data_IF_638502928782
#
_entry.id   IF_638502928782
#
_cell.length_a   1.000
_cell.length_b   1.000
_cell.length_c   1.000
_cell.angle_alpha   90.00
_cell.angle_beta   90.00
_cell.angle_gamma   90.00
#
_symmetry.space_group_name_H-M   'P 1'
#
loop_
_entity.id
_entity.type
_entity.pdbx_description
1 polymer ?
#
# COMPACT_ATOMS: atom_id res chain seq x y z
N UNK A 1 0.98 24.87 13.95
CA UNK A 1 1.63 25.27 15.34
C UNK A 1 2.55 25.87 14.38
N UNK A 2 3.69 26.50 15.12
CA UNK A 2 4.63 27.30 14.63
C UNK A 2 6.08 27.37 15.47
N UNK A 3 5.39 27.07 16.79
CA UNK A 3 6.03 26.88 17.80
C UNK A 3 7.39 25.58 17.79
N UNK A 4 8.39 25.53 18.28
CA UNK A 4 9.26 24.47 19.50
C UNK A 4 8.48 23.19 20.36
N UNK A 5 8.96 22.48 20.05
CA UNK A 5 8.28 21.28 21.62
C UNK A 5 9.60 21.22 22.18
N UNK A 6 10.13 21.14 23.36
CA UNK A 6 10.78 20.06 24.02
C UNK A 6 10.26 18.75 24.46
N UNK A 7 11.41 17.63 23.88
CA UNK A 7 11.06 16.02 24.47
C UNK A 7 11.93 16.16 25.30
N UNK A 8 11.49 15.86 26.50
CA UNK A 8 12.84 14.85 27.17
C UNK A 8 12.81 13.22 26.85
N UNK A 9 14.10 13.16 26.37
CA UNK A 9 14.60 12.19 26.13
C UNK A 9 15.45 10.85 27.50
N UNK A 10 14.51 9.65 27.20
CA UNK A 10 15.33 8.77 28.35
C UNK A 10 15.45 7.32 27.83
N UNK A 11 16.64 6.64 28.28
CA UNK A 11 17.18 5.73 28.60
C UNK A 11 16.41 4.92 28.71
N UNK A 12 15.79 2.97 28.34
CA UNK A 12 15.00 2.13 28.59
C UNK A 12 15.99 1.52 29.13
N UNK A 13 16.34 1.11 30.23
CA UNK A 13 16.77 -0.47 30.66
C UNK A 13 15.68 -1.42 31.32
N UNK A 14 16.09 -2.48 31.46
CA UNK A 14 14.81 -3.49 31.54
C UNK A 14 15.81 -4.41 33.12
N UNK A 15 15.36 -4.25 34.37
CA UNK A 15 15.39 -5.04 35.44
C UNK A 15 14.37 -6.54 35.54
N UNK A 16 14.58 -7.17 36.66
CA UNK A 16 13.50 -8.11 36.82
C UNK A 16 13.61 -9.18 35.76
N UNK A 17 14.57 -9.57 34.69
CA UNK A 17 13.86 -10.09 33.84
C UNK A 17 13.56 -9.59 32.37
N UNK A 18 13.49 -8.18 32.43
CA UNK A 18 12.55 -7.79 31.51
C UNK A 18 11.33 -7.61 31.76
N UNK A 19 10.80 -7.30 33.10
CA UNK A 19 9.51 -7.04 33.30
C UNK A 19 9.41 -5.85 34.23
N UNK A 20 10.52 -5.35 34.21
CA UNK A 20 10.46 -3.68 34.86
C UNK A 20 11.54 -2.54 34.15
N UNK A 21 10.77 -1.69 33.86
CA UNK A 21 11.72 -0.53 33.06
C UNK A 21 12.32 0.45 33.96
N UNK A 22 13.25 0.90 33.38
CA UNK A 22 14.27 1.99 34.70
C UNK A 22 14.40 2.73 33.40
N UNK A 23 13.89 4.24 33.46
CA UNK A 23 14.33 5.37 33.19
C UNK A 23 15.50 6.09 33.44
N UNK A 24 16.11 6.15 32.50
CA UNK A 24 17.53 7.33 32.92
C UNK A 24 17.67 8.78 31.93
N UNK A 25 17.00 9.70 32.39
CA UNK A 25 17.31 10.88 31.51
C UNK A 25 18.62 10.71 30.86
N UNK A 26 18.39 11.33 29.27
CA UNK A 26 19.34 11.69 28.31
C UNK A 26 19.39 12.70 28.00
N UNK A 27 18.50 14.01 28.27
CA UNK A 27 18.14 14.98 28.54
C UNK A 27 17.09 15.28 27.58
N UNK A 28 16.99 16.96 27.17
CA UNK A 28 16.38 17.32 26.20
C UNK A 28 16.33 17.96 24.68
N UNK A 29 15.56 17.27 23.74
CA UNK A 29 15.46 17.88 22.13
C UNK A 29 14.54 18.47 22.07
N UNK A 30 15.05 19.56 21.63
CA UNK A 30 14.22 20.76 20.66
C UNK A 30 14.07 20.57 19.38
N UNK A 31 12.73 20.34 19.63
CA UNK A 31 12.22 20.37 17.93
C UNK A 31 10.94 21.15 17.61
N UNK A 32 11.96 21.94 16.57
CA UNK A 32 11.18 23.43 15.68
C UNK A 32 10.17 22.33 14.91
N UNK A 33 9.61 23.17 14.04
CA UNK A 33 7.86 23.33 13.70
C UNK A 33 8.73 23.06 12.54
N UNK A 34 8.35 21.73 11.55
CA UNK A 34 8.21 22.10 9.90
C UNK A 34 7.39 21.56 9.27
N UNK A 35 7.17 22.08 7.74
CA UNK A 35 6.42 21.20 7.12
C UNK A 35 7.16 19.77 6.14
N UNK A 36 6.57 18.71 6.51
CA UNK A 36 6.57 17.47 6.00
C UNK A 36 5.62 16.93 5.15
N UNK A 37 6.06 16.40 4.17
CA UNK A 37 5.01 15.95 2.99
C UNK A 37 5.37 14.33 3.64
N UNK A 38 4.29 13.61 3.80
CA UNK A 38 5.16 12.25 3.49
C UNK A 38 5.73 11.37 2.01
N UNK A 39 6.34 10.66 1.93
CA UNK A 39 6.55 10.67 0.25
C UNK A 39 5.50 8.89 -0.01
N UNK A 40 5.38 8.93 -0.77
CA UNK A 40 4.38 8.02 -1.27
C UNK A 40 5.43 6.90 -1.56
N UNK A 41 6.49 7.03 -1.80
CA UNK A 41 7.19 5.60 -2.28
C UNK A 41 8.33 6.25 -0.71
N UNK A 42 8.19 5.16 -0.20
CA UNK A 42 9.10 5.24 1.03
C UNK A 42 10.48 4.56 0.68
N UNK A 43 10.52 3.35 -0.26
CA UNK A 43 11.72 2.62 -0.37
C UNK A 43 11.41 1.97 -1.75
N UNK A 44 12.51 2.27 -2.64
CA UNK A 44 12.25 1.01 -3.36
C UNK A 44 13.94 0.54 -3.40
N UNK A 45 13.76 -0.76 -3.64
CA UNK A 45 15.24 -1.30 -3.85
C UNK A 45 15.28 -2.46 -4.67
N UNK A 46 16.39 -3.44 -5.39
CA UNK A 46 16.46 -4.87 -5.71
C UNK A 46 17.36 -5.68 -4.68
N UNK A 47 16.99 -7.16 -4.27
CA UNK A 47 17.64 -7.90 -3.72
C UNK A 47 17.92 -9.12 -4.32
N UNK A 48 18.64 -10.09 -4.77
CA UNK A 48 19.17 -11.14 -5.58
C UNK A 48 19.19 -11.81 -4.10
N UNK A 49 18.83 -12.87 -4.97
CA UNK A 49 18.87 -14.16 -4.21
C UNK A 49 19.76 -15.31 -4.33
N UNK A 50 20.55 -15.51 -3.16
CA UNK A 50 21.88 -16.51 -3.20
C UNK A 50 21.36 -17.60 -3.64
N UNK A 51 22.00 -18.04 -4.64
CA UNK A 51 22.36 -19.24 -5.41
C UNK A 51 21.25 -19.44 -6.20
N UNK A 52 20.58 -18.26 -6.65
CA UNK A 52 19.50 -18.31 -7.81
C UNK A 52 19.70 -16.99 -8.65
N UNK A 53 19.05 -17.14 -9.38
CA UNK A 53 19.07 -16.21 -10.41
C UNK A 53 17.76 -15.22 -10.80
N UNK A 54 17.25 -15.12 -9.43
CA UNK A 54 16.02 -14.35 -8.98
C UNK A 54 16.60 -12.96 -8.60
N UNK A 55 16.20 -11.99 -9.25
CA UNK A 55 16.55 -10.33 -8.31
C UNK A 55 14.83 -9.73 -8.36
N UNK A 56 14.74 -9.68 -6.75
CA UNK A 56 13.08 -9.69 -6.35
C UNK A 56 13.61 -7.83 -6.33
N UNK A 57 12.17 -7.30 -6.95
CA UNK A 57 11.97 -5.43 -6.79
C UNK A 57 11.26 -5.48 -5.22
N UNK A 58 11.65 -4.96 -4.51
CA UNK A 58 11.05 -4.77 -3.27
C UNK A 58 10.33 -3.12 -3.23
N UNK A 59 9.04 -3.31 -3.06
CA UNK A 59 9.00 -1.33 -3.32
C UNK A 59 7.71 -1.35 -1.80
N UNK A 60 8.35 -0.33 -0.97
CA UNK A 60 7.55 0.41 0.30
C UNK A 60 6.48 1.23 -0.24
N UNK A 61 5.56 1.01 -0.30
CA UNK A 61 4.36 2.29 -0.93
C UNK A 61 3.35 2.75 0.06
N UNK A 62 3.93 3.98 0.34
CA UNK A 62 3.10 4.22 1.13
C UNK A 62 1.19 4.73 0.93
N UNK A 63 0.94 5.21 0.06
CA UNK A 63 -0.23 5.82 -0.11
C UNK A 63 -0.39 6.06 -1.59
N UNK A 64 -1.29 6.09 -2.62
CA UNK A 64 -2.21 6.28 -3.73
C UNK A 64 -2.22 7.83 -3.84
N UNK A 65 -1.36 8.20 -4.51
CA UNK A 65 -0.96 10.42 -5.01
C UNK A 65 -0.66 10.11 -6.27
N UNK A 66 -1.63 10.99 -7.04
CA UNK A 66 -1.04 10.85 -8.51
C UNK A 66 0.43 12.00 -8.39
N UNK A 67 0.23 12.43 -7.85
CA UNK A 67 1.66 13.53 -8.19
C UNK A 67 3.00 13.11 -7.29
N UNK A 68 2.50 11.22 -7.65
CA UNK A 68 3.99 10.82 -7.17
C UNK A 68 3.83 9.63 -8.84
N UNK A 69 2.97 9.65 -9.03
CA UNK A 69 2.85 8.62 -10.11
C UNK A 69 4.14 8.51 -11.30
N UNK A 70 5.31 10.09 -11.72
CA UNK A 70 6.37 9.41 -11.85
C UNK A 70 7.50 8.94 -11.42
N UNK A 71 7.18 9.38 -9.63
CA UNK A 71 8.38 8.50 -9.24
C UNK A 71 8.33 6.80 -9.24
N UNK A 72 6.71 6.43 -8.89
CA UNK A 72 6.74 5.42 -9.29
C UNK A 72 6.90 4.63 -10.31
N UNK A 73 6.70 5.41 -11.48
CA UNK A 73 7.02 5.00 -12.50
C UNK A 73 8.88 4.75 -12.96
N UNK A 74 9.41 5.78 -12.23
CA UNK A 74 11.00 6.34 -11.90
C UNK A 74 11.60 4.63 -11.08
N UNK A 75 10.79 4.33 -10.15
CA UNK A 75 11.40 2.97 -9.68
C UNK A 75 10.67 1.44 -10.02
N UNK A 76 9.95 1.48 -11.33
CA UNK A 76 9.51 0.31 -11.82
C UNK A 76 10.56 0.62 -12.70
N UNK A 77 11.44 1.61 -13.83
CA UNK A 77 12.28 1.95 -14.54
C UNK A 77 13.31 0.63 -14.07
N UNK A 78 13.45 1.39 -12.50
CA UNK A 78 15.31 0.72 -11.79
C UNK A 78 15.06 -0.68 -11.42
N UNK A 79 13.29 -1.34 -11.48
CA UNK A 79 13.46 -2.66 -11.82
C UNK A 79 13.66 -3.18 -13.34
N UNK A 80 13.16 -2.65 -14.11
CA UNK A 80 13.24 -3.42 -15.52
C UNK A 80 14.79 -3.11 -16.28
N UNK A 81 15.22 -2.16 -15.54
CA UNK A 81 16.58 -2.06 -15.87
C UNK A 81 17.72 -2.78 -15.31
N UNK A 82 17.37 -3.11 -14.10
CA UNK A 82 18.01 -4.79 -13.40
C UNK A 82 17.74 -5.81 -13.66
N UNK A 83 16.25 -6.03 -14.76
CA UNK A 83 15.86 -7.50 -14.84
C UNK A 83 15.16 -8.01 -14.26
N UNK A 84 14.42 -7.05 -12.95
CA UNK A 84 13.82 -7.94 -11.97
C UNK A 84 12.88 -9.38 -12.22
N UNK A 85 12.93 -10.02 -11.85
CA UNK A 85 11.98 -11.29 -12.26
C UNK A 85 10.64 -11.75 -10.92
N UNK A 86 10.55 -11.24 -9.99
CA UNK A 86 9.64 -11.04 -8.95
C UNK A 86 9.93 -10.20 -8.12
N UNK A 87 8.36 -9.46 -7.76
CA UNK A 87 8.15 -8.20 -6.75
C UNK A 87 7.56 -8.81 -5.30
N UNK A 88 8.06 -8.29 -4.45
CA UNK A 88 7.64 -7.52 -3.11
C UNK A 88 6.96 -6.28 -2.85
N UNK A 89 5.69 -6.41 -3.04
CA UNK A 89 4.76 -5.12 -3.38
C UNK A 89 4.59 -4.83 -1.35
N UNK A 90 5.02 -3.75 -0.51
CA UNK A 90 4.74 -3.76 0.85
C UNK A 90 3.55 -2.68 0.65
N UNK A 91 2.53 -3.01 1.25
CA UNK A 91 1.19 -2.00 1.22
C UNK A 91 1.27 -2.09 2.68
N UNK A 92 1.79 -2.23 3.97
CA UNK A 92 1.49 -3.10 5.24
C UNK A 92 0.50 -1.46 5.94
N UNK A 93 1.45 -0.63 5.42
CA UNK A 93 0.97 1.09 5.90
C UNK A 93 0.04 2.02 4.88
N UNK A 94 -0.10 1.65 3.64
CA UNK A 94 -0.97 1.94 3.19
C UNK A 94 -2.27 1.88 2.77
N UNK A 95 -2.83 3.03 3.51
CA UNK A 95 -4.45 2.94 3.34
C UNK A 95 -5.28 3.34 2.36
N UNK A 96 -4.64 3.50 0.84
CA UNK A 96 -5.35 3.79 -0.05
C UNK A 96 -4.70 5.06 -0.98
N UNK A 97 -5.98 5.61 -1.89
CA UNK A 97 -5.87 6.70 -2.36
C UNK A 97 -6.30 6.95 -3.25
N UNK A 98 -5.61 7.52 -4.69
CA UNK A 98 -6.48 7.74 -5.60
C UNK A 98 -6.56 6.43 -6.31
N UNK A 99 -7.33 6.34 -7.65
CA UNK A 99 -8.12 5.06 -8.13
C UNK A 99 -7.04 4.90 -9.42
N UNK A 100 -6.71 6.34 -10.03
CA UNK A 100 -5.96 6.46 -11.47
C UNK A 100 -4.58 6.12 -11.17
N UNK A 101 -3.67 6.54 -9.86
CA UNK A 101 -2.33 6.21 -9.19
C UNK A 101 -2.32 4.51 -9.04
N UNK A 102 -3.70 3.49 -8.74
CA UNK A 102 -3.64 2.48 -8.24
C UNK A 102 -3.80 1.78 -9.86
N UNK A 103 -4.60 1.94 -10.93
CA UNK A 103 -4.08 1.95 -12.18
C UNK A 103 -3.06 1.59 -13.29
N UNK A 104 -2.68 3.30 -12.37
CA UNK A 104 -0.90 3.00 -12.78
C UNK A 104 0.24 1.92 -12.55
N UNK A 105 0.00 1.82 -10.91
CA UNK A 105 0.61 0.39 -10.41
C UNK A 105 -0.23 -1.00 -11.22
N UNK A 106 -1.18 -1.02 -11.25
CA UNK A 106 -1.56 -2.00 -12.13
C UNK A 106 -1.27 -2.18 -13.60
N UNK A 107 -0.72 -1.40 -14.63
CA UNK A 107 -0.16 -1.17 -15.20
C UNK A 107 1.27 -1.58 -15.41
N UNK A 108 1.97 -1.30 -14.21
CA UNK A 108 3.27 -1.43 -14.64
C UNK A 108 3.78 -2.72 -13.93
N UNK A 109 3.11 -3.49 -12.88
CA UNK A 109 2.71 -4.65 -12.77
C UNK A 109 2.75 -5.70 -13.90
N UNK A 110 1.36 -5.23 -14.85
CA UNK A 110 0.89 -6.21 -15.41
C UNK A 110 1.53 -5.91 -16.70
N UNK A 111 1.97 -5.03 -17.33
CA UNK A 111 2.71 -4.60 -18.12
C UNK A 111 2.02 -4.63 -20.07
N UNK A 112 2.13 -4.87 -21.01
CA UNK A 112 1.75 -5.41 -22.02
C UNK A 112 1.16 -6.16 -22.75
N UNK A 113 1.41 -7.25 -22.04
CA UNK A 113 0.07 -8.07 -22.40
C UNK A 113 -0.92 -8.47 -21.72
N UNK A 114 -0.86 -7.64 -21.18
CA UNK A 114 -2.46 -7.15 -20.63
C UNK A 114 -2.68 -5.82 -21.04
N UNK A 115 -2.43 -5.00 -22.02
CA UNK A 115 -2.58 -3.73 -22.52
C UNK A 115 -4.26 -3.65 -23.08
N UNK A 116 -5.06 -2.95 -22.10
CA UNK A 116 -6.67 -2.86 -22.61
C UNK A 116 -7.52 -3.95 -22.61
N UNK A 117 -7.06 -4.36 -21.37
CA UNK A 117 -7.67 -5.43 -20.52
C UNK A 117 -8.44 -4.52 -19.33
N UNK A 118 -9.46 -5.18 -18.96
CA UNK A 118 -10.02 -4.24 -17.68
C UNK A 118 -9.41 -4.65 -16.70
N UNK A 119 -8.95 -3.14 -15.69
CA UNK A 119 -8.55 -3.63 -14.13
C UNK A 119 -9.45 -3.49 -13.09
N UNK A 120 -10.14 -2.79 -13.34
CA UNK A 120 -11.20 -2.15 -12.58
C UNK A 120 -12.50 -1.52 -13.25
N UNK A 121 -13.91 -1.91 -12.49
CA UNK A 121 -14.71 -1.39 -13.24
C UNK A 121 -15.46 -0.53 -11.91
N UNK A 122 -16.12 0.90 -12.04
CA UNK A 122 -16.58 1.37 -11.04
C UNK A 122 -17.64 1.19 -11.06
N UNK A 123 -18.92 0.95 -10.60
CA UNK A 123 -20.55 1.14 -10.25
C UNK A 123 -21.18 1.96 -9.28
N UNK A 124 -21.51 3.11 -9.39
CA UNK A 124 -22.22 3.90 -9.08
C UNK A 124 -24.03 3.48 -8.86
N UNK A 125 -24.64 4.14 -7.41
CA UNK A 125 -26.09 4.07 -7.59
C UNK A 125 -27.05 4.15 -8.92
N UNK A 126 -28.10 3.47 -8.90
CA UNK A 126 -28.95 3.05 -10.18
C UNK A 126 -28.90 4.61 -10.97
N UNK A 127 -29.30 5.14 -10.50
CA UNK A 127 -29.43 7.13 -11.14
C UNK A 127 -28.37 7.68 -11.94
N UNK A 128 -27.43 7.36 -11.11
CA UNK A 128 -25.88 7.76 -11.47
C UNK A 128 -25.38 6.82 -12.82
N UNK A 129 -26.20 5.53 -12.81
CA UNK A 129 -25.27 4.09 -13.23
C UNK A 129 -26.23 4.58 -14.56
N UNK A 130 -27.73 4.72 -14.57
CA UNK A 130 -28.89 5.38 -16.06
C UNK A 130 -28.12 6.09 -16.67
N UNK A 131 -27.93 7.63 -15.78
CA UNK A 131 -27.16 8.46 -16.60
C UNK A 131 -25.56 8.40 -17.05
N UNK A 132 -25.34 6.93 -17.38
CA UNK A 132 -24.38 6.52 -17.77
C UNK A 132 -22.53 6.73 -17.08
N UNK A 133 -22.92 7.01 -16.14
CA UNK A 133 -21.99 7.42 -14.78
C UNK A 133 -21.10 5.65 -14.67
N UNK A 134 -19.79 6.24 -14.04
CA UNK A 134 -18.86 4.71 -14.03
C UNK A 134 -18.36 4.13 -15.08
N UNK A 135 -17.83 3.18 -15.20
CA UNK A 135 -16.87 2.25 -16.18
C UNK A 135 -15.65 1.50 -16.05
N UNK A 136 -15.09 1.17 -17.11
CA UNK A 136 -13.77 0.78 -16.73
C UNK A 136 -12.47 1.80 -17.23
N UNK A 137 -11.44 0.95 -15.73
CA UNK A 137 -10.37 1.04 -16.00
C UNK A 137 -9.26 0.27 -16.59
N UNK A 138 -8.28 0.83 -17.56
CA UNK A 138 -7.97 -0.55 -18.55
C UNK A 138 -6.37 -0.46 -18.21
N UNK A 139 -5.31 -1.34 -18.50
CA UNK A 139 -4.30 -2.00 -18.27
C UNK A 139 -3.69 -0.71 -19.63
N UNK A 140 -2.76 0.26 -19.15
CA UNK A 140 -2.21 0.82 -20.58
C UNK A 140 -3.08 2.07 -21.06
N UNK A 141 -4.37 2.23 -20.93
CA UNK A 141 -5.54 3.19 -21.37
C UNK A 141 -5.53 4.40 -20.80
N UNK A 142 -5.16 5.43 -21.47
CA UNK A 142 -5.37 6.63 -20.70
C UNK A 142 -6.47 7.18 -20.86
N UNK A 143 -7.79 6.94 -21.95
CA UNK A 143 -9.04 7.35 -21.31
C UNK A 143 -9.82 6.63 -20.27
N UNK A 144 -10.14 7.34 -19.40
CA UNK A 144 -10.83 6.94 -18.21
C UNK A 144 -11.69 7.30 -18.32
N UNK A 145 -12.74 6.43 -17.20
CA UNK A 145 -14.18 7.59 -16.65
C UNK A 145 -14.10 8.89 -16.12
N UNK A 146 -12.65 9.13 -15.78
CA UNK A 146 -12.69 10.59 -14.76
C UNK A 146 -12.18 11.54 -15.60
N UNK A 147 -11.50 11.14 -16.62
CA UNK A 147 -10.90 11.83 -17.52
C UNK A 147 -9.33 11.13 -18.64
N UNK A 148 -9.16 11.99 -18.91
CA UNK A 148 -7.53 11.20 -20.15
C UNK A 148 -6.41 11.73 -18.79
N UNK A 149 -6.00 10.44 -18.82
CA UNK A 149 -4.56 10.32 -17.63
C UNK A 149 -3.51 9.65 -18.81
N UNK A 150 -2.93 10.54 -18.93
CA UNK A 150 -1.31 10.20 -19.68
C UNK A 150 -0.51 9.25 -19.24
N UNK A 151 -0.67 9.05 -17.50
CA UNK A 151 0.50 8.41 -16.72
C UNK A 151 0.24 6.74 -17.20
N UNK A 152 -1.53 6.45 -17.43
CA UNK A 152 -1.36 4.89 -17.65
C UNK A 152 -1.10 4.29 -18.80
N UNK A 153 -0.92 5.78 -19.39
CA UNK A 153 -0.08 4.99 -21.02
C UNK A 153 1.28 4.74 -21.32
N UNK A 154 2.00 5.88 -20.48
CA UNK A 154 3.36 6.50 -20.15
C UNK A 154 3.49 5.17 -19.34
N UNK A 155 3.19 4.35 -18.14
CA UNK A 155 3.43 3.65 -17.54
C UNK A 155 3.92 2.38 -18.11
N UNK A 156 3.23 2.30 -19.31
CA UNK A 156 3.70 0.43 -20.12
C UNK A 156 5.10 0.52 -20.21
N UNK A 157 6.11 1.94 -20.97
CA UNK A 157 7.53 2.16 -21.04
C UNK A 157 8.09 1.52 -19.92
N UNK A 158 7.44 1.79 -18.41
CA UNK A 158 8.43 1.50 -17.52
C UNK A 158 7.70 -0.50 -16.97
N UNK A 159 6.63 -0.68 -17.69
CA UNK A 159 6.54 -1.96 -17.09
C UNK A 159 7.54 -2.96 -16.69
N UNK A 160 7.03 -4.02 -15.80
CA UNK A 160 8.01 -5.27 -15.77
C UNK A 160 7.31 -6.58 -16.28
N UNK A 161 5.98 -6.40 -16.04
CA UNK A 161 5.27 -7.47 -16.78
C UNK A 161 4.92 -8.84 -15.82
N UNK A 162 4.87 -8.90 -15.14
CA UNK A 162 5.05 -10.16 -14.11
C UNK A 162 3.51 -10.56 -13.92
N UNK A 163 3.82 -11.87 -13.93
CA UNK A 163 2.64 -12.82 -13.41
C UNK A 163 2.15 -13.49 -12.10
N UNK A 164 2.83 -13.03 -11.33
CA UNK A 164 3.34 -13.12 -10.06
C UNK A 164 3.47 -11.91 -9.15
N UNK A 165 3.11 -11.83 -8.16
CA UNK A 165 3.69 -11.09 -7.08
C UNK A 165 3.52 -11.28 -5.61
N UNK A 166 4.16 -10.71 -4.87
CA UNK A 166 3.96 -10.82 -3.46
C UNK A 166 3.71 -9.71 -2.81
N UNK A 167 3.15 -9.23 -1.81
CA UNK A 167 1.84 -8.05 -1.66
C UNK A 167 2.39 -8.79 0.39
N UNK A 168 2.77 -7.61 0.92
CA UNK A 168 3.03 -7.40 2.58
C UNK A 168 1.82 -6.76 3.07
N UNK A 169 0.51 -7.46 3.85
CA UNK A 169 -0.51 -6.55 3.81
C UNK A 169 -0.87 -6.56 5.35
N UNK A 170 -1.28 -5.69 5.54
CA UNK A 170 -2.16 -5.28 7.42
C UNK A 170 -3.52 -5.13 7.47
N UNK A 171 -4.17 -4.83 8.56
CA UNK A 171 -5.20 -4.29 8.76
C UNK A 171 -5.35 -2.89 8.21
N UNK A 172 -4.59 -2.22 8.28
CA UNK A 172 -4.52 -0.89 7.48
C UNK A 172 -4.36 -0.82 5.73
N UNK A 173 -4.16 -1.83 5.55
CA UNK A 173 -4.41 -2.32 3.85
C UNK A 173 -5.37 -2.14 3.66
N UNK A 174 -5.76 -0.68 3.00
CA UNK A 174 -7.28 -0.47 2.44
C UNK A 174 -7.75 0.07 0.96
N UNK A 175 -8.82 -0.23 0.85
CA UNK A 175 -9.36 0.76 -0.66
C UNK A 175 -8.42 0.49 -1.84
N UNK A 176 -7.56 1.75 -2.21
CA UNK A 176 -7.15 1.41 -3.69
C UNK A 176 -5.77 0.25 -4.01
N UNK A 177 -5.03 -0.34 -2.36
CA UNK A 177 -4.55 -0.86 -2.02
C UNK A 177 -4.69 -2.43 -2.17
N UNK A 178 -6.00 -2.15 -2.25
CA UNK A 178 -7.15 -3.51 -2.02
C UNK A 178 -7.74 -3.99 -2.96
N UNK A 179 -7.87 -2.44 -4.15
CA UNK A 179 -8.16 -2.54 -5.58
C UNK A 179 -6.98 -3.14 -7.11
N UNK A 180 -5.91 -2.68 -5.86
CA UNK A 180 -4.61 -3.19 -6.54
C UNK A 180 -4.26 -4.92 -6.75
N UNK A 181 -4.60 -5.66 -5.44
CA UNK A 181 -4.53 -7.00 -4.93
C UNK A 181 -6.00 -7.48 -5.79
N UNK A 182 -7.14 -6.48 -6.06
CA UNK A 182 -8.18 -7.58 -7.07
C UNK A 182 -8.22 -7.45 -8.15
N UNK A 183 -7.87 -6.17 -8.90
CA UNK A 183 -7.66 -6.05 -10.03
C UNK A 183 -6.27 -6.75 -11.12
N UNK A 184 -5.63 -7.03 -10.01
CA UNK A 184 -4.58 -7.87 -10.59
C UNK A 184 -5.09 -9.38 -10.49
N UNK A 185 -5.82 -9.49 -9.88
CA UNK A 185 -6.63 -11.20 -9.66
C UNK A 185 -7.42 -11.17 -10.61
N UNK A 186 -8.26 -10.55 -11.18
CA UNK A 186 -8.68 -10.62 -12.34
C UNK A 186 -8.20 -10.66 -13.45
N UNK A 187 -7.13 -10.19 -13.43
CA UNK A 187 -6.25 -10.35 -14.99
C UNK A 187 -5.44 -11.54 -14.82
N UNK A 188 -5.98 -12.55 -13.72
CA UNK A 188 -5.04 -14.09 -13.49
C UNK A 188 -3.78 -13.39 -13.36
N UNK A 189 -3.61 -12.47 -12.74
CA UNK A 189 -2.00 -12.46 -11.79
C UNK A 189 -1.78 -12.75 -10.82
N UNK A 190 -1.19 -14.24 -10.54
CA UNK A 190 -0.86 -14.73 -9.16
C UNK A 190 -0.70 -13.88 -7.58
N UNK A 191 -1.41 -13.01 -6.94
CA UNK A 191 -1.47 -12.21 -5.87
C UNK A 191 -0.95 -12.73 -4.81
N UNK A 192 -0.21 -13.37 -4.04
CA UNK A 192 0.05 -14.30 -3.41
C UNK A 192 0.41 -13.15 -1.52
N UNK A 193 -0.35 -12.94 -0.68
CA UNK A 193 -0.58 -12.56 0.62
C UNK A 193 0.24 -12.46 1.77
N UNK A 194 0.89 -12.01 2.18
CA UNK A 194 1.46 -12.37 3.41
C UNK A 194 1.20 -11.00 4.72
N UNK A 195 0.68 -11.12 5.88
CA UNK A 195 0.67 -10.67 6.63
C UNK A 195 -0.67 -11.30 7.58
N UNK A 196 -1.77 -9.53 7.54
CA UNK A 196 -2.79 -10.06 8.45
C UNK A 196 -4.06 -9.47 7.32
N UNK A 197 -4.79 -9.93 7.48
CA UNK A 197 -6.67 -9.77 6.64
C UNK A 197 -6.45 -8.40 6.33
N UNK A 198 -6.74 -7.83 5.64
CA UNK A 198 -6.92 -6.21 5.06
C UNK A 198 -7.89 -5.49 5.73
N UNK A 199 -8.20 -4.55 5.48
CA UNK A 199 -9.41 -3.57 5.68
C UNK A 199 -10.76 -4.22 5.38
N UNK A 200 -10.57 -4.72 3.80
CA UNK A 200 -12.18 -4.72 3.47
C UNK A 200 -12.88 -3.11 2.75
N UNK A 201 -12.27 -2.73 2.67
CA UNK A 201 -12.94 -1.12 1.75
C UNK A 201 -12.93 -1.68 0.08
N UNK A 202 -14.17 -2.26 -0.17
CA UNK A 202 -14.52 -2.57 -1.44
C UNK A 202 -15.27 -1.09 -1.98
N UNK A 203 -15.22 0.31 -1.58
CA UNK A 203 -16.29 1.29 -2.35
C UNK A 203 -14.73 2.49 -1.98
N UNK A 204 -15.29 3.48 -2.93
CA UNK A 204 -14.57 4.55 -3.15
C UNK A 204 -15.67 5.91 -2.92
N UNK A 205 -14.95 6.99 -2.93
CA UNK A 205 -15.27 8.21 -2.16
C UNK A 205 -15.05 9.02 -3.44
N UNK A 206 -15.73 10.21 -3.87
CA UNK A 206 -15.82 11.60 -4.22
C UNK A 206 -15.75 12.67 -3.39
N UNK A 207 -14.53 13.70 -3.89
CA UNK A 207 -14.86 14.59 -3.04
C UNK A 207 -15.60 15.86 -3.28
N UNK A 208 -16.22 16.25 -2.30
CA UNK A 208 -17.32 17.11 -2.97
C UNK A 208 -17.17 18.45 -1.71
N UNK A 209 -16.76 19.36 -2.78
CA UNK A 209 -16.85 20.92 -1.87
C UNK A 209 -18.10 21.72 -1.83
N UNK A 210 -18.22 21.97 -0.96
CA UNK A 210 -19.68 22.69 -0.56
C UNK A 210 -18.76 24.34 0.79
N UNK A 211 -19.44 25.42 0.89
CA UNK A 211 -19.37 26.50 1.16
C UNK A 211 -21.26 26.64 1.55
N UNK A 212 -20.35 26.99 3.24
CA UNK A 212 -21.86 27.60 4.10
C UNK A 212 -21.59 28.62 5.31
N UNK A 213 -21.69 29.27 4.96
CA UNK A 213 -21.77 30.82 5.73
C UNK A 213 -19.69 31.54 5.93
N UNK A 214 -19.32 31.46 4.75
CA UNK A 214 -18.17 31.50 4.85
C UNK A 214 -17.18 30.69 5.04
N UNK A 215 -17.16 29.56 5.46
CA UNK A 215 -16.61 27.97 5.50
C UNK A 215 -16.83 26.85 4.24
N UNK A 216 -15.57 26.54 4.20
CA UNK A 216 -15.14 25.79 2.71
C UNK A 216 -15.16 24.16 3.82
N UNK A 217 -16.02 23.47 2.96
CA UNK A 217 -16.34 21.99 3.87
C UNK A 217 -16.11 20.97 2.54
N UNK A 218 -15.10 20.05 2.41
CA UNK A 218 -14.79 19.08 1.75
C UNK A 218 -15.22 17.69 2.77
N UNK A 219 -16.25 17.29 1.69
CA UNK A 219 -17.17 15.79 1.81
C UNK A 219 -16.49 14.78 0.91
N UNK A 220 -16.57 13.86 1.73
CA UNK A 220 -16.01 12.29 0.78
C UNK A 220 -16.91 11.48 1.00
N UNK A 221 -18.44 11.76 0.13
CA UNK A 221 -19.39 10.45 0.20
C UNK A 221 -18.98 9.27 -0.07
N UNK A 222 -19.30 7.75 0.25
CA UNK A 222 -19.37 7.20 -0.41
C UNK A 222 -20.31 7.12 -1.98
N UNK A 223 -20.01 6.99 -2.80
CA UNK A 223 -20.13 6.66 -3.80
C UNK A 223 -20.41 5.59 -5.03
N UNK A 224 -19.26 4.94 -4.70
CA UNK A 224 -19.44 3.79 -5.96
C UNK A 224 -18.56 2.51 -5.41
N UNK A 225 -18.79 1.43 -6.14
CA UNK A 225 -18.40 0.18 -5.48
C UNK A 225 -17.01 -0.06 -6.72
N UNK A 226 -16.02 -0.32 -6.52
CA UNK A 226 -15.28 -1.33 -7.69
C UNK A 226 -15.03 -2.95 -7.53
N UNK A 227 -14.90 -3.08 -8.67
CA UNK A 227 -15.11 -4.58 -9.05
C UNK A 227 -13.99 -4.70 -9.97
N UNK A 228 -13.48 -6.15 -9.91
CA UNK A 228 -12.46 -6.43 -10.89
C UNK A 228 -12.88 -6.88 -12.19
N UNK A 229 -11.93 -7.36 -13.66
CA UNK A 229 -12.35 -7.80 -14.58
C UNK A 229 -13.63 -8.99 -14.80
N UNK A 230 -13.48 -9.48 -13.81
CA UNK A 230 -14.70 -10.82 -13.35
C UNK A 230 -15.97 -10.49 -12.80
N UNK A 231 -16.03 -8.93 -12.50
CA UNK A 231 -17.10 -8.79 -11.52
C UNK A 231 -16.65 -8.89 -10.26
N UNK A 232 -15.86 -9.36 -9.19
CA UNK A 232 -15.94 -9.46 -8.41
C UNK A 232 -15.22 -8.92 -7.23
N UNK A 233 -16.13 -7.60 -6.48
CA UNK A 233 -16.16 -7.15 -5.36
C UNK A 233 -16.62 -7.39 -4.37
N UNK A 234 -16.99 -8.69 -3.73
CA UNK A 234 -17.11 -8.91 -2.41
C UNK A 234 -15.96 -9.14 -1.48
N UNK A 235 -15.25 -8.43 -1.33
CA UNK A 235 -14.39 -8.15 -0.20
C UNK A 235 -14.49 -6.97 1.43
N UNK A 236 -15.50 -6.88 1.53
CA UNK A 236 -16.18 -6.33 2.62
C UNK A 236 -15.73 -6.28 3.99
N UNK A 237 -14.84 -8.05 3.95
CA UNK A 237 -14.25 -8.32 5.28
C UNK A 237 -13.13 -8.67 4.96
N UNK A 238 -12.27 -7.45 3.85
CA UNK A 238 -10.81 -7.98 3.95
C UNK A 238 -10.13 -9.25 2.59
N UNK A 239 -9.14 -9.16 2.64
CA UNK A 239 -8.47 -10.30 1.71
C UNK A 239 -7.82 -11.15 2.81
N UNK A 240 -8.06 -12.20 3.24
CA UNK A 240 -7.47 -13.14 4.13
C UNK A 240 -5.93 -13.65 3.44
N UNK A 241 -4.79 -13.43 4.24
CA UNK A 241 -3.55 -13.42 3.53
C UNK A 241 -3.34 -15.10 2.98
N UNK A 242 -2.63 -15.51 2.42
CA UNK A 242 -1.92 -16.64 2.29
C UNK A 242 -0.63 -17.57 3.15
N UNK A 243 -0.53 -16.58 4.15
CA UNK A 243 0.70 -16.33 5.09
C UNK A 243 0.09 -15.27 6.24
N UNK A 244 -0.90 -16.06 7.13
CA UNK A 244 -1.37 -15.32 8.27
C UNK A 244 0.31 -15.18 8.84
N UNK A 245 0.26 -14.19 9.48
CA UNK A 245 1.22 -13.13 10.35
C UNK A 245 0.79 -12.01 10.75
N UNK A 246 1.12 -12.15 12.62
CA UNK A 246 0.92 -10.53 12.74
C UNK A 246 2.17 -10.15 13.37
N UNK A 247 2.69 -8.72 12.58
CA UNK A 247 4.08 -8.19 12.70
C UNK A 247 3.93 -7.38 14.12
N UNK A 248 2.90 -6.64 14.48
CA UNK A 248 2.57 -5.34 15.25
C UNK A 248 3.16 -5.50 16.44
N UNK A 249 3.84 -6.88 17.02
CA UNK A 249 4.30 -6.71 18.20
C UNK A 249 6.13 -7.09 18.03
N UNK A 250 5.84 -6.94 16.38
CA UNK A 250 7.60 -7.01 16.15
C UNK A 250 8.41 -5.91 15.72
N UNK A 251 9.43 -5.93 16.04
CA UNK A 251 10.24 -4.40 15.38
C UNK A 251 10.42 -5.27 14.12
N UNK A 252 10.16 -4.67 12.58
CA UNK A 252 10.25 -5.28 11.66
C UNK A 252 11.58 -5.26 11.03
N UNK A 253 12.88 -4.30 11.67
CA UNK A 253 13.91 -4.90 11.04
C UNK A 253 13.85 -3.18 10.19
N UNK A 254 15.40 -4.03 9.63
CA UNK A 254 15.10 -3.19 8.20
C UNK A 254 14.28 -3.70 7.11
N UNK A 255 13.70 -2.59 6.51
CA UNK A 255 12.55 -3.39 5.52
C UNK A 255 13.38 -3.97 4.48
N UNK A 256 12.36 -5.04 3.82
CA UNK A 256 12.98 -6.20 2.48
C UNK A 256 14.08 -6.27 2.69
N UNK A 257 14.42 -6.93 4.25
CA UNK A 257 16.04 -7.60 4.78
C UNK A 257 15.57 -8.88 5.13
N UNK A 258 16.86 -9.43 5.26
CA UNK A 258 16.18 -11.32 6.37
C UNK A 258 15.78 -10.38 7.58
N UNK A 259 15.84 -9.65 8.28
CA UNK A 259 15.51 -8.93 9.55
C UNK A 259 14.21 -8.60 9.37
N UNK A 260 13.63 -8.15 8.20
CA UNK A 260 12.14 -7.71 8.01
C UNK A 260 11.57 -9.44 8.34
N UNK A 261 10.52 -9.50 9.02
CA UNK A 261 9.67 -10.96 9.36
C UNK A 261 8.64 -11.09 7.98
N UNK A 262 8.37 -10.49 7.77
CA UNK A 262 7.24 -10.32 6.28
C UNK A 262 8.00 -10.82 5.09
N UNK A 263 9.02 -9.53 4.84
CA UNK A 263 9.89 -9.55 3.99
C UNK A 263 10.82 -10.86 3.85
N UNK A 264 11.18 -11.16 4.96
CA UNK A 264 11.87 -12.51 5.10
C UNK A 264 10.86 -13.99 4.32
N UNK A 265 9.94 -14.04 4.88
CA UNK A 265 8.68 -14.98 4.06
C UNK A 265 8.55 -14.65 2.75
N UNK A 266 8.50 -13.60 2.35
CA UNK A 266 8.39 -13.53 0.80
C UNK A 266 9.79 -13.96 -0.07
N UNK A 267 11.02 -13.95 0.55
CA UNK A 267 11.82 -14.31 0.20
C UNK A 267 12.20 -15.80 0.07
N UNK A 268 11.89 -16.51 1.03
CA UNK A 268 11.78 -17.75 1.08
C UNK A 268 10.83 -18.42 0.54
N UNK A 269 9.67 -18.03 -0.02
CA UNK A 269 8.76 -18.10 -1.14
C UNK A 269 8.81 -18.05 -2.65
N UNK A 270 9.43 -16.57 -2.86
CA UNK A 270 10.18 -16.35 -4.07
C UNK A 270 11.39 -17.55 -3.97
N UNK A 271 12.13 -17.86 -3.07
CA UNK A 271 13.50 -18.86 -3.77
C UNK A 271 13.14 -20.29 -3.62
N UNK A 272 12.01 -20.55 -2.59
CA UNK A 272 11.36 -21.95 -2.71
C UNK A 272 10.56 -22.20 -3.87
N UNK A 273 9.55 -21.85 -4.30
CA UNK A 273 8.43 -21.66 -5.35
C UNK A 273 8.03 -22.12 -4.48
N UNK A 274 7.85 -22.56 -3.27
CA UNK A 274 6.72 -22.98 -2.67
C UNK A 274 6.31 -22.08 -1.40
N UNK A 275 4.50 -21.88 -1.22
CA UNK A 275 4.29 -21.46 0.15
C UNK A 275 4.90 -22.20 1.67
N UNK A 276 5.66 -20.98 2.23
CA UNK A 276 5.92 -21.83 3.40
C UNK A 276 4.90 -21.98 4.26
N UNK A 277 5.15 -23.17 5.49
CA UNK A 277 4.35 -23.93 6.15
C UNK A 277 5.12 -23.21 7.90
N UNK A 278 4.13 -22.22 8.56
CA UNK A 278 4.70 -21.58 9.21
C UNK A 278 4.67 -22.51 10.82
N UNK A 279 6.05 -22.93 11.42
CA UNK A 279 5.35 -23.63 12.53
C UNK A 279 5.56 -22.63 13.72
N UNK A 280 4.35 -22.88 14.33
CA UNK A 280 4.13 -22.26 16.07
C UNK A 280 5.82 -21.78 16.89
N UNK A 281 6.19 -22.50 16.48
CA UNK A 281 8.22 -22.49 16.72
C UNK A 281 8.95 -21.80 16.00
N UNK A 282 8.21 -20.79 15.11
CA UNK A 282 9.19 -20.19 14.16
C UNK A 282 9.15 -18.68 14.49
N UNK A 283 8.09 -18.27 14.80
CA UNK A 283 7.36 -17.25 15.40
C UNK A 283 8.50 -16.63 16.68
N UNK A 284 9.42 -17.00 17.21
CA UNK A 284 9.94 -16.75 18.42
C UNK A 284 11.45 -16.22 18.26
N UNK A 285 12.10 -16.20 16.93
CA UNK A 285 12.83 -16.22 16.81
C UNK A 285 13.86 -14.72 16.50
N UNK A 286 13.06 -13.71 17.65
CA UNK A 286 14.31 -12.35 18.63
C UNK A 286 14.01 -12.69 19.66
N UNK A 287 14.87 -13.05 20.47
CA UNK A 287 15.28 -13.59 22.14
C UNK A 287 15.00 -11.59 22.68
N UNK A 288 14.15 -11.04 22.11
CA UNK A 288 13.77 -9.82 22.78
C UNK A 288 12.20 -9.87 23.41
N UNK A 289 12.28 -10.18 24.82
CA UNK A 289 10.71 -10.43 25.40
C UNK A 289 9.64 -9.36 24.52
N UNK A 290 8.54 -9.74 24.38
CA UNK A 290 7.30 -9.30 23.55
C UNK A 290 7.57 -7.67 24.65
N UNK A 291 8.23 -6.27 23.63
CA UNK A 291 8.05 -5.17 23.88
C UNK A 291 6.43 -5.17 23.87
N UNK A 292 5.28 -5.13 25.11
CA UNK A 292 4.23 -4.40 25.39
C UNK A 292 3.87 -2.96 24.30
N UNK A 293 3.29 -3.31 23.69
CA UNK A 293 2.69 -2.10 22.43
C UNK A 293 2.40 -0.80 23.29
N UNK A 294 3.45 0.15 23.11
CA UNK A 294 3.48 1.68 23.39
C UNK A 294 2.48 1.84 22.75
N UNK A 295 1.35 2.21 23.38
CA UNK A 295 -0.10 2.56 22.75
C UNK A 295 0.09 2.71 21.13
N UNK A 296 -0.72 2.12 20.28
CA UNK A 296 -0.50 2.47 19.13
C UNK A 296 -0.27 3.59 18.56
N UNK A 297 1.36 3.73 18.26
CA UNK A 297 1.71 4.99 17.42
C UNK A 297 0.63 5.94 16.82
N UNK A 298 -0.36 5.45 15.84
CA UNK A 298 -1.55 5.43 15.10
C UNK A 298 -2.16 6.55 15.77
N UNK A 299 -2.69 6.57 17.61
CA UNK A 299 -2.73 7.28 18.21
C UNK A 299 -3.09 8.67 18.30
N UNK A 300 -1.55 8.84 17.84
CA UNK A 300 -0.92 10.38 17.94
C UNK A 300 -0.73 10.93 16.17
N UNK A 301 -1.23 10.10 15.44
CA UNK A 301 -1.23 10.95 13.77
C UNK A 301 -2.52 12.03 13.98
N UNK A 302 -2.32 13.45 13.54
CA UNK A 302 -3.43 13.97 13.39
C UNK A 302 -4.14 13.03 11.91
N UNK A 303 -5.94 12.88 12.42
CA UNK A 303 -6.52 12.04 11.45
C UNK A 303 -6.00 12.07 10.43
N UNK A 304 -5.24 11.72 9.13
CA UNK A 304 -5.22 11.55 7.53
C UNK A 304 -6.74 11.48 7.18
N UNK A 305 -7.14 12.48 6.31
CA UNK A 305 -8.60 12.12 6.13
C UNK A 305 -8.33 10.68 5.49
N UNK A 306 -9.54 10.06 5.79
CA UNK A 306 -9.40 8.59 5.63
C UNK A 306 -9.53 8.38 4.04
N UNK A 307 -7.99 7.70 4.22
CA UNK A 307 -6.97 7.27 2.62
C UNK A 307 -8.67 5.61 1.97
N UNK A 308 -8.92 6.44 1.17
CA UNK A 308 -10.01 5.62 0.32
C UNK A 308 -9.97 5.56 -1.16
N UNK A 309 -10.35 4.77 -2.12
CA UNK A 309 -10.67 5.03 -3.65
C UNK A 309 -10.78 6.35 -3.47
N UNK A 310 -10.64 7.35 -4.12
CA UNK A 310 -11.07 8.93 -3.95
C UNK A 310 -10.77 9.38 -5.68
N UNK A 311 -11.84 9.39 -6.20
CA UNK A 311 -11.82 10.50 -7.50
C UNK A 311 -11.87 12.17 -7.37
N UNK A 312 -10.86 12.78 -7.98
CA UNK A 312 -10.96 14.16 -7.52
C UNK A 312 -11.79 14.22 -8.57
N UNK A 313 -12.92 16.10 -7.52
CA UNK A 313 -13.34 17.06 -8.22
C UNK A 313 -13.21 16.92 -9.70
N UNK A 314 -13.99 16.84 -10.89
CA UNK A 314 -13.88 17.43 -11.58
C UNK A 314 -14.11 18.63 -12.49
N UNK A 315 -13.09 19.59 -12.45
CA UNK A 315 -12.93 20.64 -12.86
C UNK A 315 -13.00 21.57 -14.17
N UNK A 316 -14.46 21.58 -14.07
CA UNK A 316 -15.15 22.13 -15.19
C UNK A 316 -14.45 23.40 -15.44
N UNK A 317 -13.80 23.43 -16.43
CA UNK A 317 -13.73 24.70 -17.68
C UNK A 317 -14.38 24.96 -18.65
#
# INVERSE_FOLDING_TARGET
YDGSVEIAVSQVTWEDNGSTPVLSSKGNIQLGAASFTDPAIYMDKVVGIDGTDKKVGYLLYMGFNIDYDDELMAAFERFRQQNVTDLILDLRYNNGGDVLSSAVLGTLVAGNDYKGQVYAHTTFNEDRTEAGEGGDYKIGVKETVERIYEPLETALQHAVGLKKIYVLVSQTTASASEMVINGLRGLDIEVNLIGQTTNGKNVGMEGVMRSFYNHEFLLYPVTFYVENAKGFRDYSTGFVPDVEIDDSAIYPGEFGTMEDQLGYIALVWIKSGKKPELQASSLTRGGGSPMKPFGDLWDIRPIRPMGGAVMRPRTDE
#
